data_IF_024263738232
#
_entry.id   IF_024263738232
#
_cell.length_a   1.000
_cell.length_b   1.000
_cell.length_c   1.000
_cell.angle_alpha   90.00
_cell.angle_beta   90.00
_cell.angle_gamma   90.00
#
_symmetry.space_group_name_H-M   'P 1'
#
loop_
_entity.id
_entity.type
_entity.pdbx_description
1 polymer ?
#
# COMPACT_ATOMS: atom_id res chain seq x y z
N UNK A 1 0.01 -25.20 13.68
CA UNK A 1 -0.35 -23.82 12.96
C UNK A 1 1.04 -23.44 12.49
N UNK A 2 0.95 -22.77 11.06
CA UNK A 2 2.65 -21.71 10.88
C UNK A 2 2.44 -20.74 10.97
N UNK A 3 3.42 -20.46 12.09
CA UNK A 3 3.74 -18.90 12.49
C UNK A 3 4.91 -18.00 11.44
N UNK A 4 4.48 -16.95 11.01
CA UNK A 4 4.82 -16.15 9.94
C UNK A 4 5.22 -15.06 10.84
N UNK A 5 6.48 -14.77 10.70
CA UNK A 5 6.84 -13.39 11.43
C UNK A 5 6.95 -12.23 10.34
N UNK A 6 6.26 -10.98 10.50
CA UNK A 6 6.48 -9.88 9.53
C UNK A 6 7.36 -8.52 10.24
N UNK A 7 8.01 -8.14 9.70
CA UNK A 7 9.29 -8.09 10.66
C UNK A 7 8.59 -6.19 10.84
N UNK A 8 8.71 -5.84 11.94
CA UNK A 8 8.31 -4.11 12.53
C UNK A 8 9.91 -3.44 12.13
N UNK A 9 9.48 -1.80 12.13
CA UNK A 9 8.30 -1.12 12.37
C UNK A 9 7.73 -0.73 10.99
N UNK A 10 6.15 -1.35 10.92
CA UNK A 10 5.58 -0.70 9.94
C UNK A 10 5.07 0.89 10.26
N UNK A 11 4.83 1.51 8.92
CA UNK A 11 4.45 2.62 9.13
C UNK A 11 2.87 2.63 8.70
N UNK A 12 2.16 1.31 8.37
CA UNK A 12 0.78 1.60 9.06
C UNK A 12 0.82 0.02 9.51
N UNK A 13 -0.10 -0.18 10.46
CA UNK A 13 -0.79 -1.10 11.47
C UNK A 13 -1.17 -2.37 10.71
N UNK A 14 -0.33 -3.41 10.32
CA UNK A 14 -0.97 -4.10 10.00
C UNK A 14 -1.94 -5.35 10.12
N UNK A 15 -1.82 -5.14 11.25
CA UNK A 15 -2.80 -6.25 12.36
C UNK A 15 -4.47 -5.44 11.74
N UNK A 16 -4.90 -4.20 11.44
CA UNK A 16 -5.78 -4.22 11.28
C UNK A 16 -6.66 -4.00 9.61
N UNK A 17 -6.20 -4.76 9.10
CA UNK A 17 -6.34 -5.86 7.68
C UNK A 17 -6.72 -7.19 7.85
N UNK A 18 -6.90 -7.66 9.40
CA UNK A 18 -6.87 -9.04 9.72
C UNK A 18 -8.57 -8.83 9.72
N UNK A 19 -9.56 -9.73 9.55
CA UNK A 19 -11.01 -10.39 10.26
C UNK A 19 -11.07 -9.89 11.40
N UNK A 20 -10.05 -10.36 12.30
CA UNK A 20 -9.78 -10.28 13.61
C UNK A 20 -8.41 -9.72 14.22
N UNK A 21 -8.43 -8.25 14.10
CA UNK A 21 -6.96 -7.78 14.41
C UNK A 21 -6.20 -8.16 15.54
N UNK A 22 -6.98 -8.56 16.60
CA UNK A 22 -6.81 -9.53 17.61
C UNK A 22 -5.63 -10.95 17.71
N UNK A 23 -6.38 -11.34 17.02
CA UNK A 23 -5.63 -12.83 16.64
C UNK A 23 -4.63 -13.11 15.55
N UNK A 24 -4.70 -12.18 14.46
CA UNK A 24 -3.69 -12.09 12.93
C UNK A 24 -3.94 -13.23 12.73
N UNK A 25 -4.85 -13.92 12.51
CA UNK A 25 -4.86 -15.80 11.82
C UNK A 25 -5.61 -15.48 10.46
N UNK A 26 -4.85 -16.15 9.91
CA UNK A 26 -5.55 -16.49 8.58
C UNK A 26 -5.38 -18.19 7.85
N UNK A 27 -6.26 -18.69 7.59
CA UNK A 27 -6.48 -20.02 7.50
C UNK A 27 -5.59 -20.81 8.40
N UNK A 28 -4.87 -21.34 7.88
CA UNK A 28 -3.39 -22.52 8.59
C UNK A 28 -1.98 -21.34 9.35
N UNK A 29 -2.48 -20.12 8.79
CA UNK A 29 -1.45 -19.28 9.59
C UNK A 29 -1.70 -18.34 10.27
N UNK A 30 -0.66 -18.29 11.46
CA UNK A 30 -0.46 -17.14 12.62
C UNK A 30 0.36 -15.95 12.04
N UNK A 31 0.06 -14.39 11.90
CA UNK A 31 1.03 -13.53 11.83
C UNK A 31 1.54 -12.79 12.77
N UNK A 32 2.51 -12.95 13.21
CA UNK A 32 3.25 -12.26 14.31
C UNK A 32 4.25 -10.74 13.64
N UNK A 33 3.87 -9.58 14.46
CA UNK A 33 4.51 -8.38 13.87
C UNK A 33 5.72 -7.78 15.40
N UNK A 34 6.03 -8.48 16.25
CA UNK A 34 7.25 -8.38 17.59
C UNK A 34 7.94 -9.36 17.00
N UNK A 35 9.37 -9.20 16.76
CA UNK A 35 10.31 -10.30 17.23
C UNK A 35 9.68 -11.46 18.28
N UNK A 36 9.87 -12.74 17.66
CA UNK A 36 9.38 -13.98 18.76
C UNK A 36 10.77 -14.75 18.07
N UNK A 37 11.13 -15.71 19.24
CA UNK A 37 12.28 -16.59 18.93
C UNK A 37 11.80 -18.02 17.78
N UNK A 38 10.18 -18.32 17.96
CA UNK A 38 9.73 -19.39 17.46
C UNK A 38 8.61 -18.63 16.39
N UNK A 39 8.95 -18.90 14.88
CA UNK A 39 8.28 -18.40 13.66
C UNK A 39 8.89 -19.77 12.74
N UNK A 40 8.22 -19.93 11.84
CA UNK A 40 8.62 -20.93 10.62
C UNK A 40 8.48 -20.14 9.47
N UNK A 41 8.79 -18.90 9.21
CA UNK A 41 8.84 -17.98 8.32
C UNK A 41 9.40 -16.58 8.54
N UNK A 42 10.28 -16.14 7.77
CA UNK A 42 9.93 -14.44 7.67
C UNK A 42 9.49 -14.00 6.56
N UNK A 43 8.66 -13.06 6.28
CA UNK A 43 7.76 -12.57 5.34
C UNK A 43 8.51 -10.49 5.75
N UNK A 44 8.96 -10.32 4.44
CA UNK A 44 9.53 -8.75 4.33
C UNK A 44 8.91 -8.07 3.28
N UNK A 45 8.14 -7.14 3.80
CA UNK A 45 7.27 -5.94 2.62
C UNK A 45 8.35 -5.05 2.49
N UNK A 46 8.74 -4.75 0.93
CA UNK A 46 9.38 -4.17 0.71
C UNK A 46 10.51 -3.70 1.09
N UNK A 47 11.19 -3.64 2.10
CA UNK A 47 12.45 -3.71 3.07
C UNK A 47 12.57 -3.42 4.62
N UNK A 48 13.86 -4.01 4.39
CA UNK A 48 13.91 -3.90 6.22
C UNK A 48 14.41 -2.45 6.50
N UNK A 49 14.33 -2.56 8.24
CA UNK A 49 14.98 -0.71 8.96
C UNK A 49 15.89 -1.05 9.41
N UNK A 50 16.06 -2.61 9.84
CA UNK A 50 17.01 -2.86 10.89
C UNK A 50 17.77 -4.66 10.18
N UNK A 51 18.76 -4.84 10.72
CA UNK A 51 19.30 -6.43 10.36
C UNK A 51 18.57 -7.13 11.28
N UNK A 52 17.92 -8.28 10.66
CA UNK A 52 17.16 -9.42 11.42
C UNK A 52 18.59 -10.69 11.60
N UNK A 53 18.75 -10.87 12.36
CA UNK A 53 19.31 -12.10 13.28
C UNK A 53 17.97 -13.40 13.11
N UNK A 54 18.79 -14.22 12.28
CA UNK A 54 18.01 -15.49 12.23
C UNK A 54 18.53 -16.97 12.02
N UNK A 55 17.99 -17.97 12.08
CA UNK A 55 18.51 -19.39 12.05
C UNK A 55 17.54 -19.96 11.11
N UNK A 56 16.30 -19.27 10.52
CA UNK A 56 15.71 -19.84 8.96
C UNK A 56 16.62 -19.93 8.32
N UNK A 57 16.26 -20.73 7.45
CA UNK A 57 17.07 -20.78 5.86
C UNK A 57 16.87 -20.38 4.99
N UNK A 58 17.38 -19.92 3.92
CA UNK A 58 17.05 -19.23 2.80
C UNK A 58 15.41 -19.48 2.26
N UNK A 59 14.79 -20.67 2.03
CA UNK A 59 13.86 -20.85 1.59
C UNK A 59 12.72 -20.57 2.52
N UNK A 60 13.02 -20.62 4.14
CA UNK A 60 11.97 -20.04 4.51
C UNK A 60 11.56 -18.31 4.85
N UNK A 61 12.57 -17.72 4.19
CA UNK A 61 13.00 -16.45 4.16
C UNK A 61 12.26 -15.56 2.61
N UNK A 62 10.98 -14.89 2.88
CA UNK A 62 10.49 -14.52 1.44
C UNK A 62 10.35 -13.13 1.47
N UNK A 63 9.98 -12.09 0.55
CA UNK A 63 10.36 -10.78 0.41
C UNK A 63 9.00 -10.55 -1.10
N UNK A 64 8.12 -9.69 -0.84
CA UNK A 64 7.73 -9.17 -1.63
C UNK A 64 7.94 -7.35 -2.11
N UNK A 65 8.00 -7.26 -2.68
CA UNK A 65 8.57 -5.48 -3.74
C UNK A 65 7.53 -4.85 -3.47
N UNK A 66 7.93 -3.49 -2.89
CA UNK A 66 6.57 -2.74 -2.91
C UNK A 66 6.39 -1.75 -4.15
N UNK A 67 7.95 -1.83 -5.09
CA UNK A 67 7.73 -1.29 -5.77
C UNK A 67 8.39 -1.50 -7.14
N UNK A 68 8.05 -0.45 -8.22
CA UNK A 68 8.40 -0.95 -9.65
C UNK A 68 9.72 -0.59 -9.98
N UNK A 69 10.44 -1.40 -11.12
CA UNK A 69 11.73 -0.95 -11.46
C UNK A 69 12.12 0.43 -11.98
N UNK A 70 10.92 1.43 -12.22
CA UNK A 70 10.81 2.65 -12.31
C UNK A 70 11.50 3.48 -11.17
N UNK A 71 10.75 3.12 -10.41
CA UNK A 71 10.63 3.86 -9.14
C UNK A 71 12.06 3.39 -7.89
N UNK A 72 11.86 2.04 -7.88
CA UNK A 72 12.81 1.60 -6.89
C UNK A 72 14.13 0.52 -7.77
N UNK A 73 15.11 0.81 -7.62
CA UNK A 73 16.42 -0.38 -7.74
C UNK A 73 16.61 -1.22 -6.27
N UNK A 74 16.07 -2.42 -6.28
CA UNK A 74 16.52 -3.21 -5.33
C UNK A 74 18.24 -3.97 -4.90
N UNK A 75 18.27 -4.22 -4.17
CA UNK A 75 20.18 -4.79 -3.74
C UNK A 75 20.38 -6.19 -4.19
N UNK A 76 20.42 -6.22 -5.37
CA UNK A 76 20.87 -7.85 -5.63
C UNK A 76 21.18 -8.23 -4.38
N UNK A 77 22.60 -7.98 -4.13
CA UNK A 77 22.87 -8.94 -2.53
C UNK A 77 21.91 -9.31 -1.55
N UNK A 78 21.39 -8.27 -1.42
CA UNK A 78 20.03 -8.22 -0.23
C UNK A 78 18.98 -9.68 -0.75
N UNK A 79 18.48 -9.05 -1.87
CA UNK A 79 17.53 -10.04 -2.47
C UNK A 79 18.03 -11.23 -2.37
N UNK A 80 19.35 -11.75 -2.84
CA UNK A 80 19.58 -13.24 -2.78
C UNK A 80 19.67 -13.72 -1.50
N UNK A 81 19.03 -13.08 -0.21
CA UNK A 81 18.99 -13.24 1.25
C UNK A 81 17.82 -14.19 1.12
N UNK A 82 16.97 -13.81 0.35
CA UNK A 82 15.66 -14.80 0.39
C UNK A 82 15.31 -15.98 -0.71
N UNK A 83 14.83 -17.29 0.05
CA UNK A 83 14.28 -17.91 -1.56
C UNK A 83 13.27 -17.93 -2.10
N UNK A 84 12.51 -16.74 -1.86
CA UNK A 84 11.67 -16.76 -2.77
C UNK A 84 11.04 -14.84 -2.83
N UNK A 85 11.31 -14.68 -3.66
CA UNK A 85 11.12 -12.98 -4.19
C UNK A 85 10.31 -12.42 -4.67
N UNK A 86 8.98 -11.72 -4.24
CA UNK A 86 7.95 -11.85 -5.52
C UNK A 86 7.58 -10.56 -5.95
N UNK A 87 7.35 -9.88 -7.17
CA UNK A 87 7.08 -8.65 -7.42
C UNK A 87 7.10 -8.48 -9.19
N UNK A 88 6.27 -7.27 -9.66
CA UNK A 88 6.10 -7.04 -10.85
C UNK A 88 7.41 -6.76 -11.89
N UNK A 89 9.05 -7.22 -11.29
CA UNK A 89 9.75 -6.74 -12.11
C UNK A 89 9.81 -7.88 -13.17
N UNK A 90 8.96 -7.49 -14.41
CA UNK A 90 9.40 -8.68 -15.60
C UNK A 90 10.13 -9.39 -16.30
N UNK A 91 11.60 -8.53 -16.12
CA UNK A 91 12.73 -9.20 -16.35
C UNK A 91 13.32 -10.07 -15.62
N UNK A 92 12.79 -10.16 -13.83
CA UNK A 92 13.15 -10.83 -12.89
C UNK A 92 12.65 -11.78 -12.90
N UNK A 93 11.34 -12.11 -13.48
CA UNK A 93 9.77 -12.76 -13.70
C UNK A 93 10.44 -13.96 -14.51
N UNK A 94 11.27 -13.18 -15.94
CA UNK A 94 11.68 -14.10 -17.18
C UNK A 94 13.03 -15.05 -17.06
N UNK A 95 13.74 -14.42 -16.21
CA UNK A 95 14.96 -14.57 -15.64
C UNK A 95 14.55 -16.12 -14.70
N UNK A 96 13.58 -16.03 -14.17
CA UNK A 96 13.30 -17.17 -13.11
C UNK A 96 13.70 -16.79 -11.67
N UNK A 97 14.35 -15.15 -11.23
CA UNK A 97 14.62 -14.99 -10.09
C UNK A 97 13.43 -14.08 -9.39
N UNK A 98 12.39 -14.32 -9.37
CA UNK A 98 11.28 -13.87 -9.22
C UNK A 98 10.25 -14.47 -10.06
N UNK A 99 9.15 -14.69 -8.08
CA UNK A 99 7.54 -14.92 -8.91
C UNK A 99 6.71 -13.41 -8.93
N UNK A 100 6.17 -13.36 -10.03
CA UNK A 100 5.36 -12.43 -10.26
C UNK A 100 3.96 -12.13 -8.96
N UNK A 101 4.24 -11.03 -8.43
CA UNK A 101 3.43 -10.54 -8.19
C UNK A 101 3.00 -8.66 -7.91
N UNK A 102 1.77 -8.46 -7.47
CA UNK A 102 1.48 -7.07 -6.96
C UNK A 102 2.41 -6.34 -6.34
N UNK A 103 2.58 -5.47 -5.85
CA UNK A 103 3.22 -4.94 -4.46
C UNK A 103 2.02 -5.36 -3.73
N UNK A 104 2.43 -5.85 -2.17
CA UNK A 104 1.31 -5.82 -1.12
C UNK A 104 1.99 -4.88 0.03
N UNK A 105 1.44 -3.40 -0.86
CA UNK A 105 0.96 -2.85 -0.15
C UNK A 105 0.08 -2.65 0.75
N UNK A 106 -0.18 -1.74 2.27
CA UNK A 106 -0.98 -1.87 3.24
C UNK A 106 -2.02 -0.93 2.75
N UNK A 107 -3.02 -0.97 2.53
CA UNK A 107 -4.44 0.20 2.63
C UNK A 107 -3.63 1.31 3.84
N UNK A 108 -4.57 2.33 3.28
CA UNK A 108 -3.56 3.60 3.64
C UNK A 108 -5.00 4.17 4.29
N UNK A 109 -6.31 3.64 3.87
CA UNK A 109 -7.61 3.84 4.21
C UNK A 109 -7.67 3.80 5.69
N UNK A 110 -8.33 5.27 6.38
CA UNK A 110 -8.45 5.34 7.82
C UNK A 110 -7.82 4.97 8.97
N UNK A 111 -6.52 5.62 8.48
CA UNK A 111 -5.59 6.11 9.02
C UNK A 111 -5.15 7.51 9.32
N UNK A 112 -4.76 7.95 10.31
CA UNK A 112 -4.49 9.17 10.32
C UNK A 112 -2.86 9.19 10.46
N UNK A 113 -2.44 9.77 8.96
CA UNK A 113 -0.99 9.62 8.46
C UNK A 113 -0.54 10.90 8.93
N UNK A 114 1.09 11.35 9.46
CA UNK A 114 1.72 12.09 9.63
C UNK A 114 2.14 12.92 8.27
N UNK A 115 1.52 13.85 8.45
CA UNK A 115 1.90 15.29 6.86
C UNK A 115 3.35 14.76 6.49
N UNK A 116 3.08 14.65 5.19
CA UNK A 116 4.43 14.48 3.86
C UNK A 116 5.09 12.68 4.58
N UNK A 117 4.58 12.27 5.49
CA UNK A 117 4.64 10.88 5.34
C UNK A 117 3.93 10.08 5.33
N UNK A 118 4.24 8.40 5.07
CA UNK A 118 3.12 7.26 5.03
C UNK A 118 3.45 6.94 6.57
N UNK A 119 3.68 7.71 7.85
CA UNK A 119 3.61 6.55 8.95
C UNK A 119 2.14 7.05 9.54
N UNK A 120 1.48 6.26 10.12
CA UNK A 120 0.76 6.09 11.10
C UNK A 120 0.81 7.00 12.32
N UNK A 121 0.09 7.84 12.59
CA UNK A 121 0.11 9.06 13.83
C UNK A 121 -0.41 8.39 15.15
N UNK A 122 -1.70 7.62 14.65
CA UNK A 122 -2.71 7.42 15.91
C UNK A 122 -2.87 5.72 15.81
N UNK A 123 -2.94 5.56 16.85
CA UNK A 123 -4.04 4.42 17.46
C UNK A 123 -5.44 4.02 17.14
N UNK A 124 -5.68 5.34 16.96
CA UNK A 124 -7.56 5.41 16.65
C UNK A 124 -7.44 5.03 14.95
N UNK A 125 -7.91 4.13 14.20
CA UNK A 125 -7.93 3.37 12.64
C UNK A 125 -9.18 2.88 12.71
N UNK A 126 -9.61 2.54 11.30
CA UNK A 126 -10.62 1.82 10.92
C UNK A 126 -9.85 0.28 10.64
N UNK A 127 -10.44 -0.43 11.12
CA UNK A 127 -10.50 -1.94 10.55
C UNK A 127 -11.29 -2.42 9.85
N UNK A 128 -10.52 -3.84 9.40
CA UNK A 128 -11.26 -4.49 8.16
C UNK A 128 -12.81 -4.42 8.63
N UNK A 129 -13.46 -4.79 9.62
CA UNK A 129 -14.52 -4.78 10.41
C UNK A 129 -15.62 -3.59 10.22
N UNK A 130 -14.50 -2.22 10.33
CA UNK A 130 -15.39 -1.14 10.04
C UNK A 130 -15.74 -1.18 8.52
N UNK A 131 -14.73 -1.42 7.79
CA UNK A 131 -15.45 -1.59 6.11
C UNK A 131 -16.07 -2.75 6.10
N UNK A 132 -16.70 -3.58 6.31
CA UNK A 132 -17.70 -4.14 6.18
C UNK A 132 -19.02 -3.82 6.28
N UNK A 133 -19.09 -3.10 7.19
CA UNK A 133 -20.37 -1.96 7.63
C UNK A 133 -21.25 -1.50 6.26
N UNK A 134 -22.15 -1.77 5.90
CA UNK A 134 -22.75 -0.97 4.77
C UNK A 134 -23.52 -0.06 5.32
N UNK A 135 -23.15 1.35 5.65
CA UNK A 135 -23.60 2.09 6.03
C UNK A 135 -24.56 2.48 5.11
N UNK A 136 -25.10 3.61 5.11
CA UNK A 136 -26.03 4.24 3.92
C UNK A 136 -24.99 5.33 2.85
N UNK A 137 -24.83 4.97 1.78
CA UNK A 137 -23.85 5.68 1.41
C UNK A 137 -24.55 6.76 0.14
N UNK A 138 -25.89 7.24 0.25
CA UNK A 138 -27.21 7.56 -0.41
C UNK A 138 -26.57 9.55 0.07
N UNK A 139 -25.47 9.79 0.33
CA UNK A 139 -25.17 11.45 0.59
C UNK A 139 -23.95 11.74 -0.03
N UNK A 140 -23.29 10.75 -0.76
CA UNK A 140 -22.28 11.13 -1.89
C UNK A 140 -22.12 12.41 -2.72
N UNK A 141 -21.20 13.00 -2.38
CA UNK A 141 -20.72 14.03 -3.51
C UNK A 141 -21.09 13.66 -4.69
N UNK A 142 -21.49 13.99 -5.81
CA UNK A 142 -21.66 13.75 -7.07
C UNK A 142 -20.22 14.47 -8.20
N UNK A 143 -19.18 14.56 -7.34
CA UNK A 143 -17.90 15.13 -7.87
C UNK A 143 -16.82 13.91 -7.95
N UNK A 144 -15.49 14.23 -8.95
CA UNK A 144 -14.40 13.05 -8.75
C UNK A 144 -13.61 13.62 -7.41
N UNK A 145 -13.21 12.88 -6.64
CA UNK A 145 -11.71 13.26 -6.17
C UNK A 145 -10.06 12.75 -6.35
N UNK A 146 -9.09 13.54 -6.32
CA UNK A 146 -7.82 12.98 -6.90
C UNK A 146 -6.96 12.85 -5.74
N UNK A 147 -6.37 11.87 -5.02
CA UNK A 147 -5.74 11.91 -3.89
C UNK A 147 -4.28 11.63 -4.51
N UNK A 148 -3.31 12.36 -4.23
CA UNK A 148 -1.90 12.24 -5.09
C UNK A 148 -0.78 13.65 -4.25
N UNK A 149 0.27 12.90 -4.78
CA UNK A 149 1.57 14.10 -4.16
C UNK A 149 1.86 14.72 -5.50
N UNK A 150 3.06 16.29 -4.81
CA UNK A 150 3.17 17.03 -5.98
C UNK A 150 4.56 16.34 -6.44
N UNK A 151 5.04 15.03 -5.78
CA UNK A 151 6.22 14.26 -6.55
C UNK A 151 6.85 14.49 -7.26
N UNK A 152 7.95 14.85 -7.68
CA UNK A 152 8.36 14.92 -9.34
C UNK A 152 9.33 13.82 -9.58
N UNK A 153 9.99 13.17 -8.79
CA UNK A 153 11.30 11.92 -8.71
C UNK A 153 11.18 11.36 -9.56
N UNK A 154 10.51 10.93 -10.95
CA UNK A 154 10.80 9.76 -12.09
C UNK A 154 10.06 10.78 -12.74
N UNK A 155 9.98 9.47 -14.29
CA UNK A 155 8.89 10.46 -15.05
C UNK A 155 7.76 10.48 -14.89
N UNK A 156 6.89 9.27 -14.66
CA UNK A 156 5.72 8.91 -13.98
C UNK A 156 5.12 9.88 -13.12
N UNK A 157 6.25 10.09 -11.88
CA UNK A 157 5.59 11.14 -10.49
C UNK A 157 5.70 12.90 -11.86
N UNK A 158 5.90 12.92 -12.57
CA UNK A 158 6.06 14.14 -13.00
C UNK A 158 4.59 14.02 -14.32
N UNK A 159 4.72 12.64 -15.25
CA UNK A 159 3.56 12.60 -15.54
C UNK A 159 2.27 13.14 -14.43
N UNK A 160 2.32 12.09 -13.48
CA UNK A 160 1.08 12.69 -12.95
C UNK A 160 1.10 13.82 -12.09
N UNK A 161 1.84 14.69 -12.45
CA UNK A 161 1.62 15.92 -11.87
C UNK A 161 1.26 16.91 -13.20
N UNK A 162 1.99 16.94 -14.55
CA UNK A 162 1.03 17.86 -14.98
C UNK A 162 -0.51 17.30 -15.44
N UNK A 163 -0.32 15.59 -15.26
CA UNK A 163 -2.35 15.41 -15.35
C UNK A 163 -3.07 16.31 -14.10
N UNK A 164 -2.45 16.37 -13.03
CA UNK A 164 -3.23 17.07 -11.87
C UNK A 164 -3.31 18.20 -12.09
N UNK A 165 -2.29 19.00 -12.99
CA UNK A 165 -2.44 20.62 -12.85
C UNK A 165 -3.62 20.58 -14.04
N UNK A 166 -3.47 20.01 -15.43
CA UNK A 166 -4.27 20.00 -15.97
C UNK A 166 -5.92 19.90 -16.36
N UNK A 167 -6.34 19.25 -15.10
CA UNK A 167 -7.38 18.37 -14.05
C UNK A 167 -7.83 19.67 -13.58
N UNK A 168 -7.43 20.29 -12.84
CA UNK A 168 -7.82 21.28 -12.07
C UNK A 168 -7.52 22.79 -12.97
N UNK A 169 -6.97 22.98 -14.13
CA UNK A 169 -7.44 24.38 -14.54
C UNK A 169 -8.55 24.07 -16.38
N UNK A 170 -8.79 22.63 -16.45
CA UNK A 170 -9.91 21.76 -17.34
C UNK A 170 -11.21 21.54 -16.38
N UNK A 171 -11.24 21.37 -15.13
CA UNK A 171 -12.70 20.73 -14.49
C UNK A 171 -12.30 21.45 -13.30
N UNK A 172 -12.40 22.67 -12.63
CA UNK A 172 -12.39 22.77 -11.23
C UNK A 172 -13.57 22.80 -10.43
N UNK A 173 -14.59 22.67 -10.69
CA UNK A 173 -15.86 22.42 -10.37
C UNK A 173 -16.56 20.82 -10.25
N UNK A 174 -15.73 19.95 -10.97
CA UNK A 174 -15.87 18.73 -10.99
C UNK A 174 -14.64 17.67 -10.10
N UNK A 175 -13.63 18.17 -10.20
CA UNK A 175 -12.34 17.38 -10.01
C UNK A 175 -11.81 18.33 -8.53
N UNK A 176 -11.76 17.30 -7.23
CA UNK A 176 -11.11 18.34 -6.03
C UNK A 176 -10.08 16.91 -5.74
N UNK A 177 -8.75 18.43 -5.68
CA UNK A 177 -7.68 17.81 -5.57
C UNK A 177 -6.80 17.44 -3.99
N UNK A 178 -6.79 16.37 -3.51
CA UNK A 178 -6.15 16.13 -2.00
C UNK A 178 -4.26 15.89 -2.35
N UNK A 179 -3.81 16.18 -1.05
CA UNK A 179 -2.30 15.12 -0.54
C UNK A 179 -1.81 16.40 -0.52
N UNK A 180 -0.55 16.00 -0.33
CA UNK A 180 0.86 16.61 -0.02
C UNK A 180 1.18 17.53 -1.48
N UNK A 181 1.58 18.63 -1.41
CA UNK A 181 1.42 19.33 -2.26
C UNK A 181 -0.07 20.44 -2.99
N UNK A 182 -0.87 19.81 -2.20
CA UNK A 182 -2.17 20.78 -3.04
C UNK A 182 -3.09 20.62 -1.47
N UNK A 183 -4.35 20.02 -1.43
CA UNK A 183 -5.24 20.41 -0.14
C UNK A 183 -3.94 19.09 0.71
N UNK A 184 -3.73 19.16 2.12
CA UNK A 184 -3.11 18.17 2.37
C UNK A 184 -4.39 17.50 3.62
N UNK A 185 -4.40 16.08 3.82
CA UNK A 185 -5.57 15.21 4.54
C UNK A 185 -4.71 14.36 4.97
N UNK A 186 -4.96 14.17 6.34
CA UNK A 186 -3.95 13.18 7.68
C UNK A 186 -4.87 11.65 7.11
N UNK A 187 -6.41 11.58 6.85
CA UNK A 187 -6.49 10.50 6.45
C UNK A 187 -7.54 10.47 5.18
N UNK A 188 -7.11 9.48 4.15
CA UNK A 188 -7.76 9.25 3.20
C UNK A 188 -9.39 9.15 3.01
N UNK A 189 -9.83 8.72 3.92
CA UNK A 189 -11.39 7.86 4.95
C UNK A 189 -12.39 9.46 4.58
N UNK A 190 -11.82 10.23 5.34
CA UNK A 190 -12.38 11.73 5.30
C UNK A 190 -12.45 12.24 3.85
N UNK A 191 -12.21 12.26 2.44
CA UNK A 191 -12.47 12.26 1.38
C UNK A 191 -13.03 11.26 0.78
N UNK A 192 -12.24 9.84 0.57
CA UNK A 192 -12.96 9.06 -0.43
C UNK A 192 -14.73 8.66 -0.08
N UNK A 193 -15.02 8.24 1.29
CA UNK A 193 -15.80 8.17 1.66
C UNK A 193 -17.40 8.97 1.29
N UNK A 194 -16.77 10.30 1.05
CA UNK A 194 -17.63 11.51 0.78
C UNK A 194 -17.91 11.62 -0.49
N UNK A 195 -17.02 11.16 -1.55
CA UNK A 195 -17.31 10.99 -3.20
C UNK A 195 -17.49 9.94 -3.90
N UNK A 196 -18.71 10.07 -5.23
CA UNK A 196 -18.63 8.74 -5.69
C UNK A 196 -17.98 8.59 -6.58
N UNK A 197 -16.73 9.46 -7.01
CA UNK A 197 -15.64 8.76 -7.52
C UNK A 197 -14.94 9.16 -7.43
N UNK A 198 -13.27 8.30 -7.39
CA UNK A 198 -11.73 8.97 -7.37
C UNK A 198 -10.81 8.43 -8.72
N UNK A 199 -10.49 9.32 -9.00
CA UNK A 199 -9.03 9.13 -9.91
C UNK A 199 -8.27 8.61 -9.49
N UNK A 200 -7.74 7.33 -9.70
CA UNK A 200 -6.90 6.15 -8.90
C UNK A 200 -5.25 6.03 -9.92
N UNK A 201 -4.73 7.25 -10.23
CA UNK A 201 -3.48 7.08 -10.52
C UNK A 201 -2.07 6.78 -9.98
N UNK A 202 -1.31 5.95 -10.54
CA UNK A 202 0.13 5.30 -9.99
C UNK A 202 0.77 6.18 -10.39
N UNK A 203 2.44 6.11 -9.46
CA UNK A 203 3.43 6.84 -10.09
C UNK A 203 4.20 6.66 -11.44
N UNK A 204 3.78 5.63 -11.68
CA UNK A 204 4.14 5.02 -13.21
C UNK A 204 2.80 4.34 -13.62
N UNK A 205 3.03 4.04 -15.01
CA UNK A 205 2.49 2.50 -15.72
C UNK A 205 3.72 1.71 -16.02
N UNK A 206 2.97 0.69 -15.39
CA UNK A 206 4.19 -0.90 -15.39
C UNK A 206 3.32 -2.07 -15.35
N UNK A 207 3.45 -2.98 -16.16
CA UNK A 207 2.56 -4.61 -16.21
C UNK A 207 2.63 -4.87 -14.77
N UNK A 208 1.71 -5.45 -14.11
CA UNK A 208 1.20 -5.96 -12.72
C UNK A 208 1.53 -4.58 -11.57
N UNK A 209 1.56 -3.33 -12.09
CA UNK A 209 1.24 -2.66 -10.80
C UNK A 209 0.58 -1.86 -10.33
N UNK A 210 -0.27 -1.62 -9.28
CA UNK A 210 -1.49 -1.30 -9.04
C UNK A 210 -1.16 -1.38 -7.89
N UNK A 211 -1.57 -0.47 -6.86
CA UNK A 211 -1.34 -0.05 -5.28
C UNK A 211 -2.31 -0.19 -4.21
N UNK A 212 -1.96 0.08 -3.18
CA UNK A 212 -2.97 0.54 -1.98
C UNK A 212 -3.75 1.85 -2.37
N UNK A 213 -3.25 2.51 -3.46
CA UNK A 213 -4.50 3.62 -4.13
C UNK A 213 -5.55 2.66 -4.17
N UNK A 214 -5.86 2.21 -4.79
CA UNK A 214 -6.50 1.47 -5.48
C UNK A 214 -7.62 0.60 -4.56
N UNK A 215 -6.88 -0.03 -3.94
CA UNK A 215 -7.26 -0.60 -2.22
C UNK A 215 -8.16 0.20 -1.66
N UNK A 216 -7.67 0.99 -1.90
CA UNK A 216 -8.26 2.53 -0.50
C UNK A 216 -9.33 2.82 -1.03
N UNK A 217 -9.54 2.79 -2.28
CA UNK A 217 -10.93 3.39 -3.31
C UNK A 217 -11.89 2.41 -2.99
N UNK A 218 -11.86 1.34 -2.93
CA UNK A 218 -12.77 0.16 -3.03
C UNK A 218 -13.25 0.25 -1.79
N UNK A 219 -12.24 0.21 -0.77
CA UNK A 219 -12.81 -0.25 1.12
C UNK A 219 -13.58 1.16 1.29
N UNK A 220 -12.94 2.37 0.94
CA UNK A 220 -13.86 3.84 0.99
C UNK A 220 -15.39 3.61 0.00
N UNK A 221 -15.40 2.35 -0.68
CA UNK A 221 -16.89 2.55 -1.40
C UNK A 221 -16.67 3.63 -2.35
N UNK A 222 -15.97 3.97 -2.47
CA UNK A 222 -15.82 5.17 -4.07
C UNK A 222 -15.39 4.07 -5.28
N UNK A 223 -15.97 4.81 -6.18
CA UNK A 223 -15.94 4.34 -8.07
C UNK A 223 -14.55 4.21 -8.55
N UNK A 224 -13.52 3.70 -8.31
CA UNK A 224 -12.53 4.07 -8.98
C UNK A 224 -12.31 4.20 -10.89
N UNK A 225 -11.81 5.74 -11.01
CA UNK A 225 -11.64 5.63 -12.88
C UNK A 225 -9.79 5.60 -12.38
N UNK A 226 -9.42 4.84 -12.75
CA UNK A 226 -8.12 3.55 -12.72
C UNK A 226 -7.27 4.00 -14.23
#
# INVERSE_FOLDING_TARGET
>A
MIKVYIPAPFNIPLQRQFPNPAKTVWGNCEFVFSEVDDYDYIVVIDSLKEEIETTLSKTQRIIFLGEPPYVKKYNSKFLKQFGRVYGCHQKKVADGSMELSIPLLPWMVGCHLRENTHQCSSNEYLTYLDFQKNDNLNSRLNKICLITSDKTFTKGHRDRVRFVERVLKEYPDLVDVYGNGYQSISDKWNVLSRYKYSIVIENCSYPNYWTEKLADCFLAGCYPIY
#
